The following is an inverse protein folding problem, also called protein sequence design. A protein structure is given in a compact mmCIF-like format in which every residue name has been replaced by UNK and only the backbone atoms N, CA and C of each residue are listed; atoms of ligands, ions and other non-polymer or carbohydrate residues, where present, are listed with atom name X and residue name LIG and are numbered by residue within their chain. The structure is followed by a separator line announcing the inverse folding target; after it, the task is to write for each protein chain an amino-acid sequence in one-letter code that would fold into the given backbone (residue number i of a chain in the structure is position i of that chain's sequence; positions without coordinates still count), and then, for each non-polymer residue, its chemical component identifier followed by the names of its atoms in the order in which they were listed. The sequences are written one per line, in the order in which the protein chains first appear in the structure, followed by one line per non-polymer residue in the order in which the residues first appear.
data_IF_080069762957
#
_entry.id   IF_080069762957
#
_cell.length_a   1.000
_cell.length_b   1.000
_cell.length_c   1.000
_cell.angle_alpha   90.00
_cell.angle_beta   90.00
_cell.angle_gamma   90.00
#
_symmetry.space_group_name_H-M   'P 1'
#
loop_
_entity.id
_entity.type
_entity.pdbx_description
1 polymer ?
#
# COMPACT_ATOMS: atom_id res chain seq x y z
N UNK A 1 -20.43 4.66 38.72
CA UNK A 1 -20.30 3.15 37.83
C UNK A 1 -21.58 3.69 36.80
N UNK A 2 -21.38 3.06 35.54
CA UNK A 2 -20.59 2.42 34.47
C UNK A 2 -20.23 3.05 33.57
N UNK A 3 -18.83 3.52 33.28
CA UNK A 3 -17.93 2.24 32.41
C UNK A 3 -18.30 1.92 31.11
N UNK A 4 -17.87 2.86 30.55
CA UNK A 4 -18.16 1.83 28.65
C UNK A 4 -16.48 1.60 28.37
N UNK A 5 -17.07 0.52 28.07
CA UNK A 5 -15.65 -0.28 27.19
C UNK A 5 -15.15 0.32 26.62
N UNK A 6 -13.51 0.56 26.33
CA UNK A 6 -12.62 0.74 24.92
C UNK A 6 -13.36 -0.32 24.28
N UNK A 7 -13.21 -0.19 22.96
CA UNK A 7 -13.36 -1.14 22.12
C UNK A 7 -11.56 -1.31 21.46
N UNK A 8 -11.10 -2.78 21.58
CA UNK A 8 -9.78 -3.09 21.49
C UNK A 8 -9.86 -3.12 19.90
N UNK A 9 -9.02 -2.87 19.16
CA UNK A 9 -8.29 -2.96 17.92
C UNK A 9 -8.28 -4.73 17.46
N UNK A 10 -8.76 -4.96 16.53
CA UNK A 10 -8.78 -6.85 16.06
C UNK A 10 -7.41 -6.81 16.18
N UNK A 11 -7.08 -7.86 16.73
CA UNK A 11 -5.80 -8.85 16.78
C UNK A 11 -6.26 -10.27 15.77
N UNK A 12 -6.04 -10.86 14.39
CA UNK A 12 -5.86 -11.49 14.44
C UNK A 12 -4.84 -12.58 14.39
N UNK A 13 -4.43 -13.45 15.11
CA UNK A 13 -3.18 -14.14 15.16
C UNK A 13 -3.70 -15.76 14.88
N UNK A 14 -3.62 -16.80 13.98
CA UNK A 14 -3.60 -17.41 13.49
C UNK A 14 -3.47 -18.92 14.75
N UNK A 15 -4.30 -19.41 14.32
CA UNK A 15 -3.82 -21.47 14.72
C UNK A 15 -4.47 -22.17 13.98
N UNK A 16 -3.66 -23.50 13.70
CA UNK A 16 -3.98 -24.43 12.33
C UNK A 16 -3.78 -25.46 12.50
N UNK A 17 -4.89 -26.60 11.40
CA UNK A 17 -5.09 -27.41 11.37
C UNK A 17 -6.73 -27.81 11.07
N UNK A 18 -6.53 -28.79 10.24
CA UNK A 18 -7.70 -29.83 9.82
C UNK A 18 -7.32 -30.12 8.13
N UNK A 19 -6.50 -30.95 7.60
CA UNK A 19 -6.86 -32.14 6.97
C UNK A 19 -7.71 -32.47 5.23
N UNK A 20 -7.20 -32.11 4.49
CA UNK A 20 -7.63 -33.02 3.40
C UNK A 20 -8.88 -33.79 3.17
N UNK A 21 -9.54 -33.74 2.58
CA UNK A 21 -10.70 -35.20 2.00
C UNK A 21 -11.00 -35.10 0.32
N UNK A 22 -10.04 -35.94 -0.17
CA UNK A 22 -10.54 -36.20 -1.69
C UNK A 22 -12.15 -36.83 -2.14
N UNK A 23 -12.41 -36.36 -3.35
CA UNK A 23 -12.83 -37.20 -3.92
C UNK A 23 -13.29 -37.10 -5.47
N UNK A 24 -13.47 -38.31 -6.18
CA UNK A 24 -13.12 -38.05 -7.66
C UNK A 24 -14.02 -37.98 -8.49
N UNK A 25 -14.56 -37.22 -9.91
CA UNK A 25 -15.43 -37.23 -11.01
C UNK A 25 -14.95 -37.23 -12.31
N UNK A 26 -14.46 -38.80 -12.95
CA UNK A 26 -14.93 -38.70 -14.75
C UNK A 26 -15.05 -38.10 -15.33
N UNK A 27 -14.97 -37.92 -16.41
CA UNK A 27 -15.69 -37.85 -17.84
C UNK A 27 -14.97 -38.07 -18.61
N UNK A 28 -14.84 -38.94 -19.62
CA UNK A 28 -14.25 -39.82 -20.92
C UNK A 28 -14.76 -38.82 -22.17
N UNK A 29 -13.15 -38.46 -22.61
CA UNK A 29 -12.59 -38.30 -24.10
C UNK A 29 -14.10 -38.15 -25.15
N UNK A 30 -13.42 -37.40 -26.46
CA UNK A 30 -13.82 -37.72 -27.53
C UNK A 30 -13.08 -37.00 -28.04
N UNK A 31 -12.11 -37.75 -29.32
CA UNK A 31 -11.04 -37.47 -29.81
C UNK A 31 -11.31 -37.08 -31.22
N UNK A 32 -11.27 -35.73 -31.77
CA UNK A 32 -10.72 -35.63 -33.24
C UNK A 32 -9.85 -34.28 -34.23
N UNK A 33 -9.06 -34.99 -34.63
CA UNK A 33 -8.24 -34.21 -35.23
C UNK A 33 -8.21 -33.53 -36.66
N UNK A 34 -7.59 -32.59 -37.05
CA UNK A 34 -7.35 -30.79 -36.86
C UNK A 34 -7.23 -30.80 -38.18
N UNK A 35 -7.56 -28.90 -37.94
CA UNK A 35 -7.10 -28.04 -38.81
C UNK A 35 -6.60 -26.56 -38.38
N UNK A 36 -5.46 -26.00 -39.18
CA UNK A 36 -4.72 -25.16 -38.37
C UNK A 36 -5.40 -23.50 -38.32
N UNK A 37 -4.27 -22.88 -37.89
CA UNK A 37 -4.09 -21.47 -38.10
C UNK A 37 -4.90 -20.13 -37.37
N UNK A 38 -4.07 -19.63 -36.12
CA UNK A 38 -4.14 -18.40 -36.05
C UNK A 38 -5.79 -18.02 -35.27
N UNK A 39 -5.21 -17.80 -34.18
CA UNK A 39 -5.51 -16.42 -33.21
C UNK A 39 -5.29 -17.03 -31.91
N UNK A 40 -4.17 -16.54 -30.92
CA UNK A 40 -3.61 -16.61 -29.89
C UNK A 40 -4.54 -15.46 -29.37
N UNK A 41 -5.92 -15.86 -28.45
CA UNK A 41 -6.39 -15.31 -27.59
C UNK A 41 -5.91 -15.64 -25.95
N UNK A 42 -4.93 -15.35 -26.07
CA UNK A 42 -4.27 -15.00 -25.01
C UNK A 42 -4.95 -13.37 -24.01
N UNK A 43 -5.47 -13.64 -22.62
CA UNK A 43 -6.08 -12.45 -22.20
C UNK A 43 -4.42 -11.72 -22.54
N UNK A 44 -5.04 -10.17 -21.99
CA UNK A 44 -4.10 -9.02 -22.49
C UNK A 44 -3.62 -8.88 -20.92
N UNK A 45 -4.29 -9.64 -20.26
CA UNK A 45 -2.89 -9.78 -18.67
C UNK A 45 -1.97 -10.64 -19.31
N UNK A 46 -1.73 -11.69 -19.94
CA UNK A 46 -1.01 -12.37 -20.11
C UNK A 46 0.03 -11.82 -21.39
N UNK A 47 0.01 -10.92 -21.74
CA UNK A 47 0.33 -10.61 -22.77
C UNK A 47 1.09 -9.59 -22.36
N UNK A 48 0.28 -8.47 -21.17
CA UNK A 48 1.27 -7.72 -20.75
C UNK A 48 1.99 -8.12 -19.55
N UNK A 49 2.13 -8.76 -19.04
CA UNK A 49 3.01 -10.13 -18.37
C UNK A 49 3.98 -10.78 -19.07
N UNK A 50 3.96 -10.69 -20.04
CA UNK A 50 5.32 -11.50 -20.58
C UNK A 50 5.78 -10.83 -21.59
N UNK A 51 5.54 -9.78 -21.82
CA UNK A 51 6.29 -8.64 -22.70
C UNK A 51 6.99 -7.93 -21.40
N UNK A 52 6.19 -7.42 -20.38
CA UNK A 52 6.89 -6.97 -19.21
C UNK A 52 8.42 -7.68 -19.04
N UNK A 53 8.49 -9.40 -18.98
CA UNK A 53 10.00 -10.10 -18.59
C UNK A 53 10.82 -9.68 -19.86
N UNK A 54 10.28 -9.00 -20.89
CA UNK A 54 11.44 -9.23 -22.27
C UNK A 54 11.86 -7.82 -22.29
N UNK A 55 11.67 -6.76 -21.60
CA UNK A 55 12.07 -5.26 -21.67
C UNK A 55 12.48 -4.83 -20.21
N UNK A 56 12.54 -5.73 -18.79
CA UNK A 56 13.04 -5.42 -17.71
C UNK A 56 14.16 -4.32 -17.61
N UNK A 57 15.31 -4.76 -18.86
CA UNK A 57 16.32 -3.90 -19.06
C UNK A 57 16.43 -2.66 -19.19
N UNK A 58 15.56 -2.02 -19.56
CA UNK A 58 15.44 -0.37 -20.16
C UNK A 58 14.03 0.28 -19.52
N UNK A 59 13.65 0.59 -17.96
CA UNK A 59 13.19 0.70 -17.53
C UNK A 59 11.94 2.21 -18.08
N UNK A 60 13.03 3.01 -18.40
CA UNK A 60 13.19 3.96 -19.22
C UNK A 60 12.34 4.60 -20.45
N UNK A 61 12.28 3.13 -20.99
CA UNK A 61 12.39 2.96 -22.65
C UNK A 61 11.05 2.88 -23.03
N UNK A 62 10.59 3.31 -24.04
CA UNK A 62 9.14 3.41 -24.87
C UNK A 62 7.95 2.28 -24.85
N UNK A 63 8.60 0.96 -24.62
CA UNK A 63 8.46 -0.29 -24.61
C UNK A 63 7.77 -0.06 -22.83
N UNK A 64 8.55 -0.48 -22.39
CA UNK A 64 8.22 -0.06 -20.65
C UNK A 64 6.82 0.89 -20.55
N UNK A 65 7.09 2.64 -20.73
CA UNK A 65 5.94 3.01 -20.72
C UNK A 65 4.56 3.05 -21.41
N UNK A 66 4.57 2.00 -22.65
CA UNK A 66 3.85 1.31 -23.34
C UNK A 66 2.80 0.25 -22.12
N UNK A 67 3.82 -0.93 -22.27
CA UNK A 67 2.82 -1.52 -20.86
C UNK A 67 2.77 -0.72 -19.58
N UNK A 68 3.13 -0.05 -18.98
CA UNK A 68 2.52 0.79 -17.73
C UNK A 68 1.50 1.16 -17.70
N UNK A 69 1.24 1.54 -18.99
CA UNK A 69 -0.03 3.02 -19.36
C UNK A 69 -1.04 1.95 -20.20
N UNK A 70 -0.55 0.65 -20.28
CA UNK A 70 -1.57 -0.96 -20.71
C UNK A 70 -2.13 -1.18 -19.05
N UNK A 71 -1.36 -1.54 -18.22
CA UNK A 71 -1.44 -2.04 -16.49
C UNK A 71 -2.51 -0.79 -16.07
N UNK A 72 -1.99 0.39 -15.98
CA UNK A 72 -2.94 1.22 -15.69
C UNK A 72 -4.34 1.26 -15.98
N UNK A 73 -4.63 1.04 -17.39
CA UNK A 73 -5.98 1.31 -17.86
C UNK A 73 -6.47 -0.43 -17.37
N UNK A 74 -6.09 -1.25 -17.35
CA UNK A 74 -6.16 -2.82 -17.11
C UNK A 74 -6.57 -2.62 -15.04
N UNK A 75 -5.56 -2.03 -14.56
CA UNK A 75 -5.71 -1.91 -13.33
C UNK A 75 -7.57 -0.73 -12.52
N UNK A 76 -7.30 0.36 -13.49
CA UNK A 76 -8.42 1.51 -13.40
C UNK A 76 -9.65 0.69 -14.00
N UNK A 77 -9.65 -0.12 -14.88
CA UNK A 77 -11.23 -0.30 -15.25
C UNK A 77 -12.23 -1.33 -14.45
N UNK A 78 -13.06 -1.05 -14.67
CA UNK A 78 -13.70 -1.98 -13.57
C UNK A 78 -14.25 -3.09 -13.51
N UNK A 79 -14.45 -3.44 -14.97
CA UNK A 79 -14.68 -5.07 -15.59
C UNK A 79 -13.68 -5.21 -15.51
N UNK A 80 -11.84 -5.52 -15.31
CA UNK A 80 -10.98 -6.07 -15.00
C UNK A 80 -10.91 -6.97 -13.73
N UNK A 81 -10.61 -8.20 -14.24
CA UNK A 81 -10.44 -9.40 -13.59
C UNK A 81 -9.40 -9.28 -12.65
N UNK A 82 -9.47 -8.14 -11.58
CA UNK A 82 -8.37 -7.82 -10.97
C UNK A 82 -7.73 -9.46 -10.28
N UNK A 83 -8.79 -10.12 -9.93
CA UNK A 83 -8.11 -11.56 -9.26
C UNK A 83 -7.00 -12.24 -10.14
N UNK A 84 -7.73 -12.31 -11.45
CA UNK A 84 -6.67 -12.97 -12.49
C UNK A 84 -5.44 -11.56 -12.48
N UNK A 85 -4.84 -10.73 -12.68
CA UNK A 85 -3.91 -9.94 -12.73
C UNK A 85 -3.09 -10.10 -11.22
N UNK A 86 -3.58 -10.37 -10.31
CA UNK A 86 -3.03 -10.75 -8.98
C UNK A 86 -2.34 -11.96 -9.47
N UNK A 87 -2.89 -13.47 -9.68
CA UNK A 87 -2.39 -14.16 -10.09
C UNK A 87 -1.41 -14.55 -11.22
N UNK A 88 -1.24 -13.36 -12.01
CA UNK A 88 -0.56 -14.10 -13.10
C UNK A 88 1.23 -12.42 -12.25
N UNK A 89 0.55 -12.27 -11.43
CA UNK A 89 1.73 -11.60 -10.48
C UNK A 89 2.51 -10.17 -10.88
N UNK A 90 1.17 -9.46 -10.71
CA UNK A 90 0.69 -8.08 -10.56
C UNK A 90 1.73 -7.85 -9.95
N UNK A 91 1.35 -7.96 -8.75
CA UNK A 91 1.99 -6.99 -7.61
C UNK A 91 3.72 -7.58 -7.00
N UNK A 92 4.41 -8.91 -7.96
CA UNK A 92 5.38 -8.81 -7.90
C UNK A 92 6.24 -7.63 -8.71
N UNK A 93 5.29 -7.55 -9.95
CA UNK A 93 5.95 -6.59 -11.39
C UNK A 93 5.66 -5.05 -10.55
N UNK A 94 4.55 -4.86 -10.16
CA UNK A 94 5.05 -3.37 -9.47
C UNK A 94 6.06 -3.19 -8.49
N UNK A 95 6.12 -4.16 -7.60
CA UNK A 95 6.82 -4.19 -6.26
C UNK A 95 8.71 -3.90 -6.96
N UNK A 96 8.83 -4.76 -8.38
CA UNK A 96 10.17 -4.71 -8.98
C UNK A 96 10.57 -3.19 -9.18
N UNK A 97 9.55 -2.48 -10.24
CA UNK A 97 9.36 -1.59 -10.97
C UNK A 97 9.49 0.10 -9.80
N UNK A 98 8.72 -0.38 -9.17
CA UNK A 98 8.62 0.83 -7.67
C UNK A 98 9.98 0.67 -7.22
N UNK A 99 10.50 -0.17 -6.61
CA UNK A 99 12.04 -0.15 -6.19
C UNK A 99 12.80 -0.06 -7.35
N UNK A 100 13.07 -0.32 -8.53
CA UNK A 100 14.02 0.73 -9.60
C UNK A 100 13.44 1.78 -9.87
N UNK A 101 12.31 2.48 -9.73
CA UNK A 101 11.98 3.79 -10.25
C UNK A 101 12.41 4.73 -8.55
N UNK A 102 12.09 4.23 -7.76
CA UNK A 102 12.33 4.76 -6.30
C UNK A 102 13.98 5.30 -5.79
N UNK A 103 14.78 4.30 -6.64
CA UNK A 103 16.03 4.02 -6.65
C UNK A 103 16.62 5.13 -7.63
N UNK A 104 15.98 5.23 -8.93
CA UNK A 104 16.08 6.74 -9.71
C UNK A 104 16.01 7.88 -9.71
N UNK A 105 14.79 8.25 -8.61
CA UNK A 105 14.23 9.01 -7.74
C UNK A 105 15.32 9.83 -6.99
N UNK A 106 15.60 8.53 -6.04
CA UNK A 106 16.32 9.62 -4.88
C UNK A 106 17.72 9.15 -4.94
N UNK A 107 18.42 9.14 -6.39
CA UNK A 107 19.75 9.27 -6.93
C UNK A 107 19.80 10.68 -7.16
N UNK A 108 20.39 11.49 -6.60
CA UNK A 108 20.90 13.41 -6.29
C UNK A 108 21.82 13.46 -7.80
N UNK A 109 22.54 12.74 -8.23
CA UNK A 109 23.55 12.82 -9.32
C UNK A 109 22.99 13.16 -10.85
N UNK A 110 21.60 12.95 -11.05
CA UNK A 110 21.05 12.51 -12.05
C UNK A 110 19.55 13.51 -12.92
N UNK A 111 20.04 14.86 -13.13
CA UNK A 111 19.04 15.79 -13.37
C UNK A 111 18.00 15.67 -14.78
N UNK A 112 18.13 14.81 -15.77
CA UNK A 112 18.05 14.58 -16.43
C UNK A 112 17.18 13.29 -16.82
N UNK A 113 17.30 12.60 -16.01
CA UNK A 113 16.76 11.22 -15.57
C UNK A 113 15.55 11.82 -14.86
N UNK A 114 15.20 12.28 -14.36
CA UNK A 114 14.42 12.55 -13.12
C UNK A 114 12.87 13.23 -13.78
N UNK A 115 12.96 13.75 -14.56
CA UNK A 115 11.31 14.21 -15.48
C UNK A 115 10.42 12.65 -15.61
N UNK A 116 11.44 11.71 -16.72
CA UNK A 116 10.86 10.32 -17.06
C UNK A 116 10.45 9.66 -15.82
N UNK A 117 11.47 9.73 -14.70
CA UNK A 117 11.66 8.73 -13.44
C UNK A 117 10.03 9.43 -12.77
N UNK A 118 10.00 10.67 -12.22
CA UNK A 118 8.64 11.06 -11.92
C UNK A 118 7.42 11.24 -12.73
N UNK A 119 7.62 10.73 -14.23
CA UNK A 119 6.55 10.69 -14.85
C UNK A 119 6.35 8.73 -14.29
N UNK A 120 6.74 8.67 -14.64
CA UNK A 120 6.81 6.67 -14.52
C UNK A 120 6.25 6.62 -13.05
N UNK A 121 7.24 6.99 -11.68
CA UNK A 121 6.94 7.23 -10.67
C UNK A 121 4.83 7.65 -10.74
N UNK A 122 5.19 8.32 -10.76
CA UNK A 122 3.69 8.99 -10.79
C UNK A 122 2.43 7.85 -11.52
N UNK A 123 2.42 7.25 -12.38
CA UNK A 123 2.41 5.99 -13.20
C UNK A 123 1.79 5.01 -12.46
N UNK A 124 3.48 4.79 -11.57
CA UNK A 124 3.40 3.15 -11.20
C UNK A 124 2.36 3.44 -9.70
N UNK A 125 2.57 5.15 -9.43
CA UNK A 125 1.40 5.51 -7.97
C UNK A 125 0.15 5.09 -8.62
N UNK A 126 -0.50 5.63 -9.45
CA UNK A 126 -2.02 5.08 -9.80
C UNK A 126 -2.23 4.12 -9.90
N UNK A 127 -1.08 2.83 -10.51
CA UNK A 127 -1.50 1.73 -10.66
C UNK A 127 -1.60 0.83 -8.77
N UNK A 128 -0.29 1.32 -8.36
CA UNK A 128 -0.40 0.92 -7.11
C UNK A 128 -1.84 1.23 -6.24
N UNK A 129 -2.57 2.43 -6.21
CA UNK A 129 -3.75 3.16 -5.44
C UNK A 129 -4.78 2.00 -6.29
N UNK A 130 -4.71 1.82 -7.19
CA UNK A 130 -5.70 0.75 -7.82
C UNK A 130 -5.93 -0.21 -7.30
N UNK A 131 -4.45 -1.03 -7.04
CA UNK A 131 -4.74 -2.19 -6.71
C UNK A 131 -4.78 -2.31 -5.10
N UNK A 132 -4.70 -1.34 -4.13
CA UNK A 132 -4.66 -0.72 -2.71
C UNK A 132 -6.71 -0.61 -2.88
N UNK A 133 -6.99 -0.14 -3.02
CA UNK A 133 -8.31 0.34 -3.35
C UNK A 133 -8.96 -0.77 -3.88
N UNK A 134 -8.99 -1.91 -4.63
CA UNK A 134 -9.66 -3.06 -4.86
C UNK A 134 -9.35 -4.00 -3.64
N UNK A 135 -8.12 -3.87 -3.05
CA UNK A 135 -7.74 -4.66 -1.85
C UNK A 135 -8.44 -4.42 -0.85
N UNK A 136 -8.49 -2.89 -0.52
CA UNK A 136 -9.68 -2.83 0.57
C UNK A 136 -10.76 -2.39 0.41
N UNK A 137 -11.49 -2.76 -0.62
CA UNK A 137 -12.67 -2.64 -0.82
C UNK A 137 -13.07 -4.78 -0.36
N UNK A 138 -12.12 -5.29 -1.12
CA UNK A 138 -12.47 -6.78 -1.11
C UNK A 138 -12.62 -6.83 0.69
N UNK A 139 -11.60 -6.10 1.12
CA UNK A 139 -11.42 -6.81 2.49
C UNK A 139 -12.27 -6.09 3.86
N UNK A 140 -13.19 -4.92 2.78
CA UNK A 140 -13.93 -3.82 3.61
C UNK A 140 -15.15 -4.92 3.53
N UNK A 141 -15.61 -5.28 2.37
CA UNK A 141 -16.60 -6.24 2.03
C UNK A 141 -16.56 -7.88 3.08
N UNK A 142 -15.65 -8.14 3.61
CA UNK A 142 -15.66 -9.13 3.53
C UNK A 142 -15.80 -9.04 5.49
N UNK A 143 -14.96 -7.87 6.07
CA UNK A 143 -15.09 -7.58 7.25
C UNK A 143 -16.52 -6.83 7.63
N UNK A 144 -17.48 -6.45 6.65
CA UNK A 144 -18.70 -5.86 6.92
C UNK A 144 -19.90 -7.64 6.65
N UNK A 145 -19.70 -8.45 5.87
CA UNK A 145 -20.57 -9.62 5.63
C UNK A 145 -20.50 -10.33 6.97
N UNK A 146 -18.96 -10.38 7.49
CA UNK A 146 -18.66 -10.92 9.08
C UNK A 146 -19.47 -10.79 9.71
N UNK A 147 -19.85 -9.08 10.01
CA UNK A 147 -20.61 -8.55 11.12
C UNK A 147 -22.08 -8.60 11.55
N UNK A 148 -22.39 -8.77 9.37
CA UNK A 148 -23.87 -9.24 9.52
C UNK A 148 -24.07 -10.17 9.98
N UNK A 149 -23.06 -11.38 10.24
CA UNK A 149 -23.17 -12.68 10.55
C UNK A 149 -24.13 -13.63 8.99
N UNK A 150 -23.68 -12.75 7.64
CA UNK A 150 -24.19 -13.60 6.39
C UNK A 150 -22.82 -14.44 5.86
N UNK A 151 -22.32 -14.64 6.57
CA UNK A 151 -20.65 -15.85 6.00
C UNK A 151 -20.13 -15.22 5.01
N UNK A 152 -19.74 -13.75 5.06
CA UNK A 152 -19.16 -13.63 3.64
C UNK A 152 -18.03 -14.06 3.46
N UNK A 153 -16.87 -14.04 2.35
CA UNK A 153 -16.36 -14.38 1.88
C UNK A 153 -14.42 -14.04 2.22
N UNK A 154 -14.15 -14.20 3.05
CA UNK A 154 -13.04 -14.28 4.78
C UNK A 154 -12.20 -14.86 3.77
N UNK A 155 -12.35 -15.61 3.79
CA UNK A 155 -10.93 -16.59 3.05
C UNK A 155 -10.63 -15.80 1.82
N UNK A 156 -11.06 -15.60 0.62
CA UNK A 156 -10.98 -14.88 -0.27
C UNK A 156 -10.37 -13.82 0.20
N UNK A 157 -10.39 -13.06 0.83
CA UNK A 157 -10.09 -11.63 1.06
C UNK A 157 -8.33 -11.65 1.76
N UNK A 158 -8.41 -12.78 3.01
CA UNK A 158 -7.16 -12.94 3.36
C UNK A 158 -6.22 -13.45 2.45
N UNK A 159 -6.58 -14.53 1.81
CA UNK A 159 -5.68 -14.76 0.40
C UNK A 159 -4.93 -13.77 -0.74
N UNK A 160 -6.02 -12.85 -0.76
CA UNK A 160 -5.66 -11.39 -1.56
C UNK A 160 -4.67 -10.49 -0.67
N UNK A 161 -5.02 -10.53 1.14
CA UNK A 161 -4.03 -10.08 1.82
C UNK A 161 -2.23 -10.31 1.72
N UNK A 162 -2.21 -11.52 1.84
CA UNK A 162 -1.59 -12.70 1.52
C UNK A 162 -0.37 -12.52 0.51
N UNK A 163 -1.26 -12.44 -0.60
CA UNK A 163 -0.93 -12.27 -2.14
C UNK A 163 -0.39 -10.88 -2.51
N UNK A 164 -0.97 -9.99 -1.35
CA UNK A 164 -0.72 -8.51 -1.54
C UNK A 164 0.65 -7.77 -0.54
N UNK A 165 0.70 -8.42 0.58
CA UNK A 165 1.74 -8.62 1.17
C UNK A 165 2.78 -7.75 0.58
N UNK A 166 3.13 -8.56 -0.31
CA UNK A 166 5.22 -7.69 -0.88
C UNK A 166 4.75 -6.22 -0.85
N UNK A 167 3.47 -5.94 -1.14
CA UNK A 167 3.26 -4.49 -1.23
C UNK A 167 3.67 -3.52 -0.02
N UNK A 168 3.67 -4.11 1.50
CA UNK A 168 4.65 -3.21 2.60
C UNK A 168 5.60 -3.20 2.45
N UNK A 169 6.31 -3.32 1.88
CA UNK A 169 8.06 -3.02 1.43
C UNK A 169 8.04 -1.83 0.64
N UNK A 170 7.28 -1.25 -0.28
CA UNK A 170 6.85 0.25 -0.85
C UNK A 170 6.82 0.76 0.17
N UNK A 171 6.63 0.31 1.37
CA UNK A 171 6.64 1.67 2.45
C UNK A 171 7.31 2.65 2.60
N UNK A 172 8.76 1.34 3.33
CA UNK A 172 9.71 2.52 3.21
C UNK A 172 10.27 3.11 1.88
N UNK A 173 9.95 3.56 1.03
CA UNK A 173 10.45 3.42 -0.51
C UNK A 173 9.09 4.99 -0.74
N UNK A 174 8.14 4.64 -0.30
CA UNK A 174 7.00 5.85 -0.08
C UNK A 174 7.58 6.61 0.49
N UNK A 175 8.42 6.88 1.82
CA UNK A 175 8.29 7.70 3.01
C UNK A 175 9.52 8.87 2.40
N UNK A 176 10.68 8.22 2.39
CA UNK A 176 11.50 9.59 1.57
C UNK A 176 11.35 9.94 0.59
N UNK A 177 10.29 9.76 -0.32
CA UNK A 177 9.81 10.20 -1.52
C UNK A 177 8.73 11.56 -1.41
N UNK A 178 7.90 11.39 -0.19
CA UNK A 178 6.66 12.01 -0.16
C UNK A 178 7.43 13.39 0.10
N UNK A 179 8.81 13.85 0.89
CA UNK A 179 9.09 15.42 0.40
C UNK A 179 9.50 16.43 -0.37
N UNK A 180 9.78 15.19 -1.42
CA UNK A 180 10.21 15.96 -2.97
C UNK A 180 9.37 16.11 -3.89
N UNK A 181 7.98 15.61 -3.47
CA UNK A 181 7.01 15.52 -4.86
C UNK A 181 6.05 16.72 -4.86
N UNK A 182 5.89 16.84 -6.08
CA UNK A 182 4.96 17.61 -6.89
C UNK A 182 3.34 17.54 -6.00
N UNK A 183 2.76 18.48 -5.63
CA UNK A 183 1.51 18.07 -5.11
C UNK A 183 0.81 17.12 -5.04
N UNK A 184 0.20 16.94 -6.13
CA UNK A 184 -0.51 16.07 -6.69
C UNK A 184 0.02 14.22 -6.31
N UNK A 185 1.42 14.09 -6.75
CA UNK A 185 1.90 13.40 -6.58
C UNK A 185 2.03 12.70 -4.99
N UNK A 186 2.54 13.77 -4.29
CA UNK A 186 2.30 13.59 -3.30
C UNK A 186 0.96 13.25 -2.26
N UNK A 187 -0.46 13.89 -2.79
CA UNK A 187 -1.32 13.40 -3.03
C UNK A 187 -1.67 11.53 -2.81
N UNK A 188 -1.44 11.39 -4.20
CA UNK A 188 -1.68 9.75 -4.29
C UNK A 188 -0.55 9.19 -3.55
N UNK A 189 0.64 9.74 -3.16
CA UNK A 189 1.53 8.43 -2.25
C UNK A 189 1.07 8.57 -1.11
N UNK A 190 0.57 9.76 -0.81
CA UNK A 190 -0.06 9.88 1.15
C UNK A 190 -1.36 8.92 1.12
N UNK A 191 -1.97 8.78 0.15
CA UNK A 191 -3.11 8.00 -0.08
C UNK A 191 -2.71 6.38 -0.14
N UNK A 192 -1.70 5.80 -1.33
CA UNK A 192 -1.16 4.45 -1.21
C UNK A 192 -0.69 3.81 0.13
N UNK A 193 0.03 5.14 0.77
CA UNK A 193 0.92 4.81 1.95
C UNK A 193 -0.11 4.54 3.15
N UNK A 194 -1.48 5.22 3.49
CA UNK A 194 -2.13 5.02 4.15
C UNK A 194 -2.86 4.12 4.08
N UNK A 195 -3.24 3.45 2.69
CA UNK A 195 -4.40 2.32 2.55
C UNK A 195 -3.61 0.99 3.25
N UNK A 196 -1.69 1.07 2.76
CA UNK A 196 -1.30 -0.07 3.14
C UNK A 196 -0.93 0.01 4.64
N UNK A 197 -0.67 0.93 5.46
CA UNK A 197 -1.11 1.48 7.01
C UNK A 197 -2.10 0.58 7.53
N UNK A 198 -3.33 1.27 6.96
CA UNK A 198 -4.60 0.39 7.45
C UNK A 198 -4.93 -1.10 7.34
N UNK A 199 -4.06 -1.20 5.89
CA UNK A 199 -4.34 -2.89 5.79
C UNK A 199 -2.85 -3.75 6.51
N UNK A 200 -1.88 -3.50 6.69
CA UNK A 200 -1.00 -4.39 7.63
C UNK A 200 -0.78 -3.55 8.82
N UNK A 201 -0.72 -2.32 9.25
CA UNK A 201 -0.20 -1.61 10.26
C UNK A 201 1.47 -1.15 10.37
N UNK A 202 2.08 -1.64 11.08
CA UNK A 202 3.38 -1.36 11.16
C UNK A 202 4.02 -2.36 10.49
N UNK A 203 3.58 -2.94 9.92
CA UNK A 203 4.77 -4.91 9.41
C UNK A 203 6.10 -4.32 8.49
N UNK A 204 6.17 -3.40 8.18
CA UNK A 204 7.44 -3.40 7.39
C UNK A 204 8.18 -2.99 8.69
N UNK A 205 9.24 -3.07 9.04
CA UNK A 205 10.44 -3.00 9.87
C UNK A 205 10.95 -1.83 10.08
N UNK A 206 10.98 -1.46 8.53
CA UNK A 206 11.76 0.36 8.54
C UNK A 206 11.16 1.54 7.85
N UNK A 207 9.79 0.92 8.68
CA UNK A 207 8.62 2.12 8.20
C UNK A 207 8.38 3.60 9.03
N UNK A 208 9.73 3.68 9.93
CA UNK A 208 9.68 4.23 11.14
C UNK A 208 11.69 4.18 11.68
N UNK A 209 12.41 3.72 10.36
CA UNK A 209 13.59 3.81 10.64
C UNK A 209 14.29 5.12 11.23
N UNK A 210 15.22 5.73 11.83
CA UNK A 210 15.74 7.26 11.89
C UNK A 210 15.38 7.82 10.62
N UNK A 211 15.64 7.40 9.70
CA UNK A 211 15.72 8.43 8.22
C UNK A 211 14.18 8.25 8.26
N UNK A 212 13.80 7.38 7.88
CA UNK A 212 11.58 7.69 8.07
C UNK A 212 11.35 8.37 8.78
N UNK A 213 11.21 8.36 10.49
CA UNK A 213 10.77 9.11 11.42
C UNK A 213 11.88 10.38 11.05
N UNK A 214 12.37 11.14 10.43
CA UNK A 214 13.04 12.53 10.31
C UNK A 214 12.12 12.68 9.26
N UNK A 215 12.14 11.91 8.00
CA UNK A 215 11.33 12.24 6.86
C UNK A 215 9.80 12.65 7.37
N UNK A 216 8.97 12.13 8.73
CA UNK A 216 7.41 12.13 8.87
C UNK A 216 8.10 13.95 9.71
N UNK A 217 7.92 13.63 10.53
CA UNK A 217 8.69 14.75 11.04
C UNK A 217 9.00 16.26 10.39
N UNK A 218 10.06 16.28 9.64
CA UNK A 218 9.85 17.21 8.00
C UNK A 218 8.85 17.70 7.42
N UNK A 219 7.86 16.47 7.51
CA UNK A 219 6.15 16.50 6.53
C UNK A 219 5.92 16.94 7.42
N UNK A 220 5.54 16.34 8.81
CA UNK A 220 4.32 17.26 9.85
C UNK A 220 4.89 18.60 9.69
N UNK A 221 6.04 19.09 10.07
CA UNK A 221 6.58 20.47 10.25
C UNK A 221 6.26 21.58 8.94
N UNK A 222 6.77 21.28 7.46
CA UNK A 222 6.72 21.65 6.08
C UNK A 222 5.10 22.01 6.10
N UNK A 223 4.39 20.78 6.32
CA UNK A 223 3.02 21.15 5.20
C UNK A 223 2.06 22.34 5.83
N UNK A 224 1.60 22.57 5.86
CA UNK A 224 0.61 23.65 5.79
C UNK A 224 -1.05 23.81 5.75
N UNK A 225 -1.29 22.58 5.42
CA UNK A 225 -2.66 21.86 5.15
C UNK A 225 -3.19 21.04 6.58
N UNK A 226 -3.78 21.64 6.85
CA UNK A 226 -4.28 20.37 8.20
C UNK A 226 -4.40 19.47 7.87
N UNK A 227 -5.24 18.84 6.61
CA UNK A 227 -5.78 17.93 6.15
C UNK A 227 -4.96 17.06 5.99
N UNK A 228 -3.48 17.32 4.98
CA UNK A 228 -2.28 16.47 5.06
C UNK A 228 -2.12 16.24 6.57
N UNK A 229 -1.62 17.52 7.23
CA UNK A 229 -0.86 16.88 8.80
C UNK A 229 -1.81 15.37 9.60
N UNK A 230 -3.29 15.78 9.21
CA UNK A 230 -4.16 14.91 9.77
C UNK A 230 -4.27 13.40 8.67
N UNK A 231 -3.76 13.31 7.82
CA UNK A 231 -3.73 12.27 7.06
C UNK A 231 -1.67 11.89 7.37
N UNK A 232 -1.11 12.07 7.82
CA UNK A 232 0.18 11.91 8.18
C UNK A 232 0.03 11.25 9.51
N UNK A 233 -0.66 12.59 10.71
CA UNK A 233 -0.52 11.78 12.14
C UNK A 233 -1.75 10.38 11.91
N UNK A 234 -2.44 10.61 11.21
CA UNK A 234 -2.97 8.70 11.21
C UNK A 234 -2.19 7.52 10.99
N UNK A 235 -1.54 8.15 9.70
CA UNK A 235 -0.65 6.87 9.23
C UNK A 235 0.55 6.52 10.17
N UNK A 236 1.20 7.62 11.31
CA UNK A 236 1.80 7.73 12.53
C UNK A 236 1.38 6.60 13.14
N UNK A 237 0.46 7.20 13.64
CA UNK A 237 -0.31 6.62 15.09
C UNK A 237 -1.01 5.04 14.34
N UNK A 238 -0.86 4.84 13.38
CA UNK A 238 -1.76 3.47 13.03
C UNK A 238 -0.71 2.57 13.22
N UNK A 239 1.07 2.85 12.82
CA UNK A 239 1.68 2.31 12.96
C UNK A 239 2.33 2.21 14.14
N UNK A 240 2.32 2.72 15.10
CA UNK A 240 3.25 2.91 16.16
C UNK A 240 2.10 2.00 17.44
N UNK A 241 0.59 1.99 17.07
CA UNK A 241 -0.14 1.20 17.71
C UNK A 241 0.18 0.36 17.70
N UNK A 242 -0.16 -0.32 16.27
CA UNK A 242 0.14 -1.75 15.87
C UNK A 242 1.32 -2.41 15.73
N UNK A 243 2.64 -1.78 15.81
CA UNK A 243 3.89 -2.71 16.29
C UNK A 243 4.37 -2.08 16.94
N UNK A 244 4.82 -2.59 18.07
CA UNK A 244 6.08 -2.18 19.49
C UNK A 244 7.22 -1.44 19.22
N UNK A 245 7.53 -2.09 17.89
CA UNK A 245 9.25 -1.86 17.44
C UNK A 245 8.71 -0.05 17.28
N UNK A 246 8.06 0.11 16.32
CA UNK A 246 7.80 1.51 15.94
C UNK A 246 7.40 2.68 17.16
N UNK A 247 6.61 1.59 17.61
CA UNK A 247 6.52 2.77 19.02
C UNK A 247 7.85 2.87 19.95
N UNK A 248 8.88 2.07 19.88
CA UNK A 248 10.12 2.20 20.46
C UNK A 248 10.70 3.30 19.47
N UNK A 249 11.23 2.98 18.17
CA UNK A 249 11.54 3.84 17.47
C UNK A 249 11.06 5.73 17.44
N UNK A 250 9.98 5.49 17.65
CA UNK A 250 8.89 6.82 18.00
C UNK A 250 9.85 7.73 18.92
N UNK A 251 9.94 7.29 20.38
CA UNK A 251 10.40 7.27 21.62
C UNK A 251 11.77 7.53 21.42
N UNK A 252 12.95 7.05 20.62
CA UNK A 252 14.38 7.17 20.12
C UNK A 252 14.39 8.70 19.38
N UNK A 253 13.12 8.72 18.62
CA UNK A 253 13.29 9.88 17.21
C UNK A 253 12.13 11.06 18.25
N UNK A 254 13.84 12.11 18.72
CA UNK A 254 14.04 13.42 19.32
C UNK A 254 12.98 14.80 18.34
N UNK A 255 13.55 14.31 16.70
CA UNK A 255 13.36 15.36 15.69
C UNK A 255 10.86 14.91 15.54
N UNK A 256 11.01 13.83 15.58
CA UNK A 256 10.14 13.34 15.57
C UNK A 256 8.83 13.84 16.85
N UNK A 257 9.41 13.41 18.05
CA UNK A 257 8.39 14.24 19.02
C UNK A 257 8.71 15.58 19.34
N UNK A 258 9.60 15.98 19.11
CA UNK A 258 9.40 17.86 18.96
C UNK A 258 8.52 18.39 17.90
N UNK A 259 8.25 17.89 16.86
CA UNK A 259 7.32 17.83 15.35
C UNK A 259 5.78 17.47 16.50
N UNK A 260 5.58 16.69 17.07
CA UNK A 260 4.47 16.25 17.17
C UNK A 260 4.00 17.06 18.87
N UNK A 261 4.93 17.33 19.68
CA UNK A 261 4.90 18.46 20.19
C UNK A 261 4.79 19.60 20.18
N UNK A 262 4.85 20.51 18.90
CA UNK A 262 4.54 21.59 17.97
C UNK A 262 3.15 21.07 17.67
N UNK A 263 2.93 20.48 17.16
CA UNK A 263 1.10 20.15 16.85
C UNK A 263 0.34 19.95 17.80
N UNK A 264 0.76 19.62 19.23
CA UNK A 264 -0.10 19.40 20.46
C UNK A 264 -0.45 19.69 20.91
N UNK A 265 -0.99 21.35 20.84
CA UNK A 265 -0.62 22.73 22.12
C UNK A 265 -1.06 22.76 23.42
N UNK A 266 -0.57 22.95 24.21
CA UNK A 266 -1.18 22.59 25.93
C UNK A 266 -2.06 23.92 25.94
N UNK A 267 -3.36 23.63 25.65
CA UNK A 267 -4.73 24.78 26.33
C UNK A 267 -4.92 24.76 24.99
N UNK A 268 -5.90 24.46 24.63
CA UNK A 268 -7.21 25.14 24.27
C UNK A 268 -7.38 26.18 22.96
N UNK A 269 -6.95 26.66 22.13
CA UNK A 269 -6.33 27.68 21.16
C UNK A 269 -5.82 26.88 20.13
N UNK A 270 -5.94 26.57 18.88
CA UNK A 270 -5.52 26.32 17.94
C UNK A 270 -6.49 25.42 16.73
N UNK A 271 -6.47 26.32 15.60
CA UNK A 271 -7.27 26.13 14.34
C UNK A 271 -8.15 24.76 14.27
N UNK A 272 -7.66 23.39 14.67
CA UNK A 272 -8.15 22.69 13.93
C UNK A 272 -7.67 21.50 15.36
N UNK A 273 -8.69 21.42 16.38
CA UNK A 273 -8.68 20.81 17.69
C UNK A 273 -8.34 18.93 17.38
N UNK A 274 -8.42 17.98 15.73
CA UNK A 274 -8.60 16.91 15.65
C UNK A 274 -6.80 16.80 15.43
N UNK A 275 -6.34 17.96 14.35
CA UNK A 275 -5.02 17.82 14.41
C UNK A 275 -3.81 17.16 15.98
N UNK A 276 -4.26 18.53 16.36
CA UNK A 276 -3.75 18.57 18.17
C UNK A 276 -4.11 17.11 19.06
N UNK A 277 -5.17 16.66 18.79
CA UNK A 277 -5.85 15.53 19.52
C UNK A 277 -4.83 14.47 19.04
N UNK A 278 -4.72 13.83 17.82
CA UNK A 278 -3.82 13.20 17.06
C UNK A 278 -2.59 13.05 17.34
N UNK A 279 -1.69 14.38 17.53
CA UNK A 279 -0.36 14.90 18.00
C UNK A 279 -0.39 14.25 19.46
N UNK A 280 -1.18 14.74 20.15
CA UNK A 280 -1.46 14.31 21.84
C UNK A 280 -1.86 12.91 21.78
N UNK A 281 -2.76 12.05 21.61
CA UNK A 281 -3.03 10.76 21.10
C UNK A 281 -1.59 9.89 20.71
N UNK A 282 -0.43 10.17 19.89
CA UNK A 282 0.44 9.71 19.86
C UNK A 282 1.71 10.27 20.70
N UNK A 283 1.77 11.03 21.10
CA UNK A 283 3.02 11.72 22.10
C UNK A 283 2.33 10.44 23.70
N UNK A 284 1.01 10.47 24.22
CA UNK A 284 0.78 9.63 24.97
C UNK A 284 1.02 8.22 25.01
N UNK A 285 0.86 7.47 23.43
CA UNK A 285 1.24 6.55 23.26
C UNK A 285 3.15 6.33 23.48
N UNK A 286 3.77 7.26 23.47
CA UNK A 286 5.14 7.31 23.87
C UNK A 286 5.33 7.18 25.38
N UNK A 287 4.83 7.68 25.94
CA UNK A 287 4.69 8.49 27.35
C UNK A 287 4.83 9.58 27.71
N UNK A 288 4.86 10.61 26.38
CA UNK A 288 5.27 11.75 26.92
C UNK A 288 3.78 12.35 27.11
#
# INVERSE_FOLDING_TARGET
PPQFARATPLLWVSAPGAALKSFPGRYRSATLCPVPSERGCGSPALKATTYWKEHQENILGNTMQSVIALLNNLVACKDSNMKLLYEQGLVRHVCDLFTETATLCLDVDNKNKNKMAAALHFSLLDILHGMLTYTSSVVRLAVQAQKSGSGGDTQAAEDLLLLSKPLTDLISLLIPLLPNEDPEIFEVSSKCLSILVQLYGGENPDSLSPENAENFANLLTSKEDPKEQKLLLKILRRMVTSNKKHLESLKDSGSLLQALEWLAPAGGSSADSVVASLALEILQAAGH
#
